data_IF_002024152012
#
_entry.id   IF_002024152012
#
_cell.length_a   1.000
_cell.length_b   1.000
_cell.length_c   1.000
_cell.angle_alpha   90.00
_cell.angle_beta   90.00
_cell.angle_gamma   90.00
#
_symmetry.space_group_name_H-M   'P 1'
#
loop_
_entity.id
_entity.type
_entity.pdbx_description
1 polymer ?
#
# COMPACT_ATOMS: atom_id res chain seq x y z
N UNK A 1 -10.62 20.09 -29.59
CA UNK A 1 -10.14 20.02 -28.53
C UNK A 1 -10.64 18.38 -27.96
N UNK A 2 -12.15 17.78 -28.58
CA UNK A 2 -12.73 16.66 -27.70
C UNK A 2 -12.06 15.49 -28.65
N UNK A 3 -11.58 15.75 -29.91
CA UNK A 3 -11.00 14.55 -30.47
C UNK A 3 -9.32 14.47 -29.60
N UNK A 4 -9.12 15.05 -29.42
CA UNK A 4 -7.43 14.58 -28.65
C UNK A 4 -7.96 14.12 -27.15
N UNK A 5 -8.95 14.03 -26.41
CA UNK A 5 -9.50 13.14 -25.62
C UNK A 5 -9.99 12.22 -26.07
N UNK A 6 -10.55 11.96 -26.98
CA UNK A 6 -11.39 10.71 -27.82
C UNK A 6 -10.04 9.85 -28.01
N UNK A 7 -8.72 10.33 -28.68
CA UNK A 7 -8.05 9.39 -28.85
C UNK A 7 -7.19 9.01 -27.47
N UNK A 8 -6.66 9.86 -26.97
CA UNK A 8 -6.35 9.49 -25.42
C UNK A 8 -7.25 9.07 -23.92
N UNK A 9 -8.45 8.48 -24.62
CA UNK A 9 -9.67 8.01 -24.12
C UNK A 9 -9.02 6.61 -23.13
N UNK A 10 -8.51 5.93 -23.80
CA UNK A 10 -8.09 4.70 -23.12
C UNK A 10 -6.81 4.94 -22.53
N UNK A 11 -6.15 5.26 -22.70
CA UNK A 11 -4.72 5.63 -21.71
C UNK A 11 -5.40 6.98 -20.05
N UNK A 12 -6.02 7.20 -20.63
CA UNK A 12 -6.77 8.32 -19.51
C UNK A 12 -7.44 6.86 -18.35
N UNK A 13 -8.56 6.18 -18.95
CA UNK A 13 -9.09 5.28 -18.60
C UNK A 13 -8.29 3.82 -18.07
N UNK A 14 -7.20 3.58 -18.71
CA UNK A 14 -5.74 2.86 -18.01
C UNK A 14 -4.93 3.44 -16.82
N UNK A 15 -4.81 4.35 -16.93
CA UNK A 15 -4.43 5.15 -15.79
C UNK A 15 -4.85 5.59 -14.75
N UNK A 16 -6.37 5.47 -15.10
CA UNK A 16 -7.35 6.45 -13.56
C UNK A 16 -7.36 4.50 -13.03
N UNK A 17 -7.63 3.84 -13.62
CA UNK A 17 -7.85 2.13 -13.05
C UNK A 17 -6.47 1.82 -12.19
N UNK A 18 -5.26 2.49 -12.96
CA UNK A 18 -3.76 1.87 -12.18
C UNK A 18 -4.00 2.94 -10.57
N UNK A 19 -4.33 3.90 -10.83
CA UNK A 19 -4.32 4.60 -9.69
C UNK A 19 -5.10 4.71 -8.70
N UNK A 20 -6.83 4.03 -8.82
CA UNK A 20 -7.40 3.21 -8.19
C UNK A 20 -6.95 2.19 -7.24
N UNK A 21 -6.13 0.96 -7.99
CA UNK A 21 -5.40 0.41 -7.82
C UNK A 21 -4.61 0.38 -6.78
N UNK A 22 -3.60 1.30 -7.03
CA UNK A 22 -2.81 2.19 -6.00
C UNK A 22 -3.06 2.43 -4.98
N UNK A 23 -4.07 3.33 -5.09
CA UNK A 23 -5.16 4.02 -3.26
C UNK A 23 -5.53 3.01 -2.56
N UNK A 24 -6.05 1.99 -3.77
CA UNK A 24 -6.46 1.06 -2.76
C UNK A 24 -5.23 -0.04 -1.86
N UNK A 25 -4.39 0.00 -2.61
CA UNK A 25 -3.03 -0.57 -1.90
C UNK A 25 -2.83 -0.02 -0.92
N UNK A 26 -2.05 1.43 -0.66
CA UNK A 26 -2.01 2.20 0.01
C UNK A 26 -2.43 2.19 1.40
N UNK A 27 -4.34 2.38 1.37
CA UNK A 27 -5.06 2.30 2.01
C UNK A 27 -5.33 1.06 2.98
N UNK A 28 -5.20 -0.29 2.19
CA UNK A 28 -4.83 -1.35 2.64
C UNK A 28 -3.72 -1.82 3.75
N UNK A 29 -2.72 -1.02 3.33
CA UNK A 29 -1.23 -1.25 4.01
C UNK A 29 -1.03 0.08 5.89
N UNK A 30 -1.92 0.91 5.07
CA UNK A 30 -2.25 2.19 6.24
C UNK A 30 -3.47 1.14 7.05
N UNK A 31 -4.63 0.55 6.88
CA UNK A 31 -5.15 -0.20 8.27
C UNK A 31 -4.54 -1.53 8.26
N UNK A 32 -4.09 -1.90 7.88
CA UNK A 32 -3.10 -2.86 8.54
C UNK A 32 -1.79 -2.45 8.85
N UNK A 33 -1.27 -1.21 8.95
CA UNK A 33 -0.25 -0.90 9.92
C UNK A 33 -1.09 -0.45 11.59
N UNK A 34 -2.55 0.10 10.81
CA UNK A 34 -3.33 0.42 11.90
C UNK A 34 -3.86 -0.69 13.28
N UNK A 35 -3.94 -1.68 12.37
CA UNK A 35 -4.08 -3.15 13.17
C UNK A 35 -3.27 -3.95 13.84
N UNK A 36 -1.95 -3.28 13.78
CA UNK A 36 -0.91 -3.46 14.19
C UNK A 36 0.20 -4.93 13.22
N UNK A 37 -0.37 -4.84 12.12
CA UNK A 37 0.11 -6.09 11.16
C UNK A 37 1.79 -5.16 10.56
N UNK A 38 2.36 -5.06 11.27
CA UNK A 38 3.87 -4.77 10.87
C UNK A 38 4.72 -6.09 10.14
N UNK A 39 5.30 -6.17 9.24
CA UNK A 39 6.20 -6.91 8.72
C UNK A 39 6.51 -8.57 9.88
N UNK A 40 6.64 -7.83 10.96
CA UNK A 40 7.29 -8.07 12.52
C UNK A 40 6.38 -9.12 12.49
N UNK A 41 4.65 -8.89 11.90
CA UNK A 41 3.38 -9.75 12.47
C UNK A 41 3.08 -9.46 14.06
N UNK A 42 2.45 -7.95 14.31
CA UNK A 42 1.60 -7.70 14.97
C UNK A 42 2.11 -8.90 16.41
N UNK A 43 3.12 -8.39 16.98
CA UNK A 43 3.55 -8.93 18.70
C UNK A 43 4.82 -9.52 18.41
N UNK A 44 5.75 -8.38 18.22
CA UNK A 44 7.01 -8.29 18.59
C UNK A 44 7.34 -8.70 20.02
N UNK A 45 7.00 -8.92 20.76
CA UNK A 45 6.85 -9.62 22.17
C UNK A 45 7.26 -11.30 22.24
N UNK A 46 6.50 -11.83 20.60
CA UNK A 46 7.03 -12.96 20.42
C UNK A 46 7.12 -13.44 19.50
N UNK A 47 8.04 -12.36 19.02
CA UNK A 47 8.78 -12.73 17.65
C UNK A 47 9.81 -13.56 17.83
N UNK A 48 10.21 -14.79 17.08
CA UNK A 48 11.39 -15.39 17.31
C UNK A 48 13.15 -14.78 17.29
N UNK A 49 12.83 -13.53 16.51
CA UNK A 49 13.80 -12.56 16.40
C UNK A 49 13.65 -11.21 17.32
N UNK A 50 12.91 -11.02 18.11
CA UNK A 50 12.40 -10.03 19.45
C UNK A 50 14.04 -9.54 19.55
N UNK A 51 14.92 -10.40 20.04
CA UNK A 51 16.02 -10.47 20.95
C UNK A 51 16.87 -9.22 19.70
N UNK A 52 16.87 -9.14 18.67
CA UNK A 52 17.36 -8.60 17.61
C UNK A 52 16.81 -7.48 17.09
N UNK A 53 15.50 -7.16 17.13
CA UNK A 53 14.86 -6.22 16.88
C UNK A 53 14.77 -5.22 17.81
N UNK A 54 14.99 -5.07 18.39
CA UNK A 54 14.71 -3.98 19.83
C UNK A 54 16.23 -3.54 21.03
N UNK A 55 17.28 -4.41 19.92
CA UNK A 55 18.39 -3.56 20.43
C UNK A 55 19.00 -2.38 20.65
N UNK A 56 17.94 -1.29 20.66
CA UNK A 56 17.93 0.25 20.79
C UNK A 56 16.90 0.90 21.41
N UNK A 57 16.57 0.29 22.85
CA UNK A 57 16.24 1.54 23.95
C UNK A 57 16.83 1.92 24.52
#
# INVERSE_FOLDING_TARGET
MFAWIAQNLGTILVSAVLLVIVIAIVRYLIRQKKQGKSSCGAGCAHCANAGCCHHQQ
#
